data_IF_240956332892
#
_entry.id   IF_240956332892
#
_cell.length_a   1.000
_cell.length_b   1.000
_cell.length_c   1.000
_cell.angle_alpha   90.00
_cell.angle_beta   90.00
_cell.angle_gamma   90.00
#
_symmetry.space_group_name_H-M   'P 1'
#
loop_
_entity.id
_entity.type
_entity.pdbx_description
1 polymer ?
#
# COMPACT_ATOMS: atom_id res chain seq x y z
N UNK A 1 19.88 11.84 1.52
CA UNK A 1 19.26 10.67 1.21
C UNK A 1 18.75 10.14 2.09
N UNK A 2 17.88 9.58 1.24
CA UNK A 2 16.55 8.19 1.99
C UNK A 2 16.86 7.25 2.73
N UNK A 3 16.26 7.04 3.13
CA UNK A 3 16.99 5.22 4.18
C UNK A 3 16.15 4.57 3.54
N UNK A 4 15.32 5.18 3.06
CA UNK A 4 14.41 3.48 2.38
C UNK A 4 14.53 2.29 1.75
N UNK A 5 15.94 2.58 0.63
CA UNK A 5 16.30 1.53 -0.15
C UNK A 5 17.27 0.58 0.76
N UNK A 6 17.62 0.96 1.83
CA UNK A 6 18.30 0.12 2.49
C UNK A 6 18.13 -0.45 3.58
N UNK A 7 17.12 0.14 3.93
CA UNK A 7 16.10 -0.90 5.03
C UNK A 7 15.01 -1.69 4.11
N UNK A 8 14.38 -1.04 3.12
CA UNK A 8 13.87 -2.10 2.06
C UNK A 8 14.24 -3.65 1.60
N UNK A 9 15.92 -3.32 1.41
CA UNK A 9 16.11 -4.21 1.47
C UNK A 9 16.60 -5.08 2.08
N UNK A 10 16.77 -4.78 3.33
CA UNK A 10 16.76 -5.73 4.82
C UNK A 10 15.96 -6.14 5.01
N UNK A 11 14.42 -5.58 5.07
CA UNK A 11 13.41 -6.47 5.36
C UNK A 11 12.64 -7.32 4.03
N UNK A 12 13.27 -7.17 2.65
CA UNK A 12 13.76 -8.42 1.83
C UNK A 12 14.18 -9.68 1.83
N UNK A 13 15.46 -9.19 2.99
CA UNK A 13 16.73 -10.47 3.20
C UNK A 13 15.95 -11.25 4.32
N UNK A 14 14.95 -10.01 5.43
CA UNK A 14 14.56 -10.76 6.35
C UNK A 14 13.77 -11.93 6.28
N UNK A 15 12.43 -11.30 5.13
CA UNK A 15 11.57 -11.90 4.66
C UNK A 15 11.70 -13.29 4.18
N UNK A 16 12.95 -13.32 3.54
CA UNK A 16 13.15 -14.83 2.64
C UNK A 16 14.09 -15.46 3.54
N UNK A 17 14.47 -14.81 4.37
CA UNK A 17 14.95 -16.28 5.67
C UNK A 17 13.80 -16.79 6.18
N UNK A 18 12.48 -16.19 6.06
CA UNK A 18 11.69 -16.81 7.29
C UNK A 18 11.12 -17.73 6.52
N UNK A 19 11.28 -17.96 5.11
CA UNK A 19 10.35 -18.57 3.99
C UNK A 19 10.86 -19.95 4.35
N UNK A 20 10.06 -21.31 3.92
CA UNK A 20 10.81 -22.53 3.69
C UNK A 20 11.31 -22.92 2.30
N UNK A 21 12.41 -23.51 2.53
CA UNK A 21 12.62 -23.31 0.70
C UNK A 21 13.46 -22.58 -0.01
N UNK A 22 13.68 -22.18 -1.29
CA UNK A 22 14.68 -21.23 -1.60
C UNK A 22 13.87 -19.72 -1.58
N UNK A 23 14.75 -18.76 -1.53
CA UNK A 23 14.11 -17.74 -1.31
C UNK A 23 13.82 -17.30 -2.85
N UNK A 24 12.76 -16.40 -3.62
CA UNK A 24 12.22 -16.17 -4.45
C UNK A 24 12.03 -14.87 -4.38
N UNK A 25 12.25 -13.59 -5.15
CA UNK A 25 12.59 -12.47 -5.41
C UNK A 25 11.32 -12.32 -5.49
N UNK A 26 10.41 -13.48 -6.88
CA UNK A 26 9.40 -13.12 -7.79
C UNK A 26 8.04 -13.25 -6.29
N UNK A 27 8.38 -14.06 -5.79
CA UNK A 27 7.82 -14.52 -4.61
C UNK A 27 7.12 -13.15 -3.75
N UNK A 28 8.40 -12.58 -3.33
CA UNK A 28 8.02 -11.25 -2.56
C UNK A 28 7.64 -10.21 -3.52
N UNK A 29 7.90 -10.10 -5.00
CA UNK A 29 7.04 -9.18 -5.71
C UNK A 29 5.29 -9.16 -5.57
N UNK A 30 5.10 -10.69 -5.33
CA UNK A 30 3.58 -10.79 -5.90
C UNK A 30 2.98 -10.72 -4.24
N UNK A 31 3.85 -10.80 -3.20
CA UNK A 31 3.22 -10.77 -2.00
C UNK A 31 3.41 -9.12 -2.12
N UNK A 32 4.11 -8.11 -2.66
CA UNK A 32 3.63 -6.67 -2.81
C UNK A 32 2.53 -6.33 -3.59
N UNK A 33 2.54 -7.05 -4.89
CA UNK A 33 1.35 -7.00 -5.52
C UNK A 33 2.44 -5.73 -6.76
N UNK A 34 3.37 -5.78 -6.92
CA UNK A 34 4.06 -4.86 -8.21
C UNK A 34 5.27 -5.75 -8.65
N UNK A 35 5.19 -5.11 -10.06
CA UNK A 35 6.20 -5.84 -10.31
C UNK A 35 7.59 -5.77 -10.17
N UNK A 36 8.41 -6.43 -10.54
CA UNK A 36 9.47 -6.79 -10.26
C UNK A 36 10.47 -5.41 -10.48
N UNK A 37 10.46 -5.18 -11.61
CA UNK A 37 10.86 -3.92 -12.11
C UNK A 37 10.68 -2.62 -11.19
N UNK A 38 9.16 -2.80 -10.87
CA UNK A 38 8.99 -1.56 -9.65
C UNK A 38 9.65 -2.04 -8.13
N UNK A 39 10.01 -3.41 -7.13
CA UNK A 39 10.54 -3.54 -6.75
C UNK A 39 12.47 -3.37 -6.48
N UNK A 40 12.25 -3.49 -7.97
CA UNK A 40 14.16 -3.12 -8.19
C UNK A 40 14.54 -1.81 -7.64
N UNK A 41 13.55 -0.45 -8.58
CA UNK A 41 13.60 0.75 -9.04
C UNK A 41 13.60 1.02 -6.89
N UNK A 42 12.92 0.63 -6.48
CA UNK A 42 12.75 0.77 -5.00
C UNK A 42 13.83 0.44 -4.05
N UNK A 43 14.66 -0.90 -4.25
CA UNK A 43 15.85 -1.52 -4.04
C UNK A 43 16.93 -0.47 -4.19
N UNK A 44 17.06 0.13 -5.37
CA UNK A 44 18.29 0.92 -5.93
C UNK A 44 18.11 2.33 -5.69
N UNK A 45 16.87 2.83 -5.50
CA UNK A 45 16.92 4.30 -5.04
C UNK A 45 16.65 4.83 -6.41
N UNK A 46 16.38 4.44 -7.11
CA UNK A 46 15.97 5.04 -8.71
C UNK A 46 14.52 5.83 -8.22
N UNK A 47 13.25 5.44 -7.40
CA UNK A 47 12.57 5.58 -7.89
C UNK A 47 11.94 5.28 -6.12
N UNK A 48 10.90 5.89 -5.51
CA UNK A 48 10.45 5.76 -4.23
C UNK A 48 8.95 5.38 -4.01
N UNK A 49 8.50 4.39 -3.50
CA UNK A 49 7.32 4.57 -3.47
C UNK A 49 6.16 5.82 -3.13
N UNK A 50 5.09 5.73 -3.27
CA UNK A 50 4.69 6.74 -3.03
C UNK A 50 2.96 6.67 -3.57
N UNK A 51 2.06 7.63 -2.94
CA UNK A 51 0.83 7.33 -2.46
C UNK A 51 -0.01 6.08 -2.18
N UNK A 52 -0.71 5.70 -2.88
CA UNK A 52 -1.18 4.27 -2.99
C UNK A 52 0.25 3.01 -2.22
N UNK A 53 0.93 3.20 -2.67
CA UNK A 53 2.30 2.55 -2.95
C UNK A 53 2.88 2.37 -0.88
N UNK A 54 2.96 3.80 -0.61
CA UNK A 54 3.16 3.71 0.75
C UNK A 54 1.92 2.94 1.52
N UNK A 55 0.90 3.45 1.71
CA UNK A 55 -0.27 2.52 2.13
C UNK A 55 0.08 0.95 2.29
N UNK A 56 -0.18 0.49 0.63
CA UNK A 56 0.51 -0.68 0.41
C UNK A 56 1.88 -1.44 1.32
N UNK A 57 2.54 -0.68 1.39
CA UNK A 57 3.96 -1.03 1.77
C UNK A 57 3.31 -1.09 4.22
N UNK A 58 3.21 -0.01 4.17
CA UNK A 58 2.68 0.65 5.89
C UNK A 58 1.97 -0.83 6.43
N UNK A 59 0.69 -1.18 5.23
CA UNK A 59 -0.05 -2.01 5.49
C UNK A 59 1.07 -3.62 5.98
N UNK A 60 1.91 -4.36 5.63
CA UNK A 60 3.10 -4.88 5.71
C UNK A 60 3.89 -5.16 6.33
N UNK A 61 4.50 -3.61 6.30
CA UNK A 61 5.96 -3.06 7.12
C UNK A 61 5.69 -2.33 8.20
N UNK A 62 4.40 -2.33 8.62
CA UNK A 62 4.13 -1.00 9.33
C UNK A 62 4.34 0.42 9.29
N UNK A 63 4.14 1.27 10.18
CA UNK A 63 4.12 3.06 10.11
C UNK A 63 5.54 3.11 9.63
N UNK A 64 6.27 2.26 9.88
CA UNK A 64 8.07 1.92 10.03
C UNK A 64 8.43 2.90 8.53
N UNK A 65 7.43 2.13 7.72
CA UNK A 65 7.73 3.16 6.24
C UNK A 65 7.46 4.47 6.09
N UNK A 66 6.55 5.06 6.84
CA UNK A 66 6.73 6.53 6.77
C UNK A 66 7.90 7.08 7.28
N UNK A 67 8.35 6.21 8.22
CA UNK A 67 9.57 7.10 8.72
C UNK A 67 10.92 7.24 8.18
N UNK A 68 11.38 5.71 7.29
CA UNK A 68 12.01 5.94 6.95
C UNK A 68 12.24 6.36 5.35
N UNK A 69 10.83 7.08 5.24
CA UNK A 69 10.84 7.98 3.66
C UNK A 69 10.43 9.31 3.87
N UNK A 70 10.70 9.53 5.01
CA UNK A 70 10.81 11.02 5.95
C UNK A 70 9.56 11.47 5.64
N UNK A 71 8.55 10.91 6.05
CA UNK A 71 6.55 11.16 5.82
C UNK A 71 6.37 10.89 7.05
N UNK A 72 5.45 12.36 7.54
CA UNK A 72 5.29 12.58 8.29
C UNK A 72 3.85 10.82 8.89
N UNK A 73 3.45 10.81 10.16
CA UNK A 73 2.90 9.47 10.78
C UNK A 73 1.28 9.69 10.51
N UNK A 74 0.88 10.23 10.11
CA UNK A 74 -0.65 11.34 10.00
C UNK A 74 -1.44 10.62 10.08
N UNK A 75 -1.58 9.29 9.43
CA UNK A 75 -2.97 8.81 8.60
C UNK A 75 -3.17 7.45 9.28
N UNK A 76 -2.88 7.13 10.49
CA UNK A 76 -2.86 6.12 11.38
C UNK A 76 -4.11 5.31 11.22
N UNK A 77 -5.62 6.40 10.70
CA UNK A 77 -6.78 5.75 10.63
C UNK A 77 -6.85 5.39 9.18
N UNK A 78 -6.35 5.73 8.16
CA UNK A 78 -6.29 5.12 7.18
C UNK A 78 -5.99 3.98 7.02
N UNK A 79 -4.28 3.27 7.85
CA UNK A 79 -3.98 2.10 7.59
C UNK A 79 -4.41 1.49 8.34
N UNK A 80 -5.20 1.24 9.33
CA UNK A 80 -6.17 1.11 10.49
C UNK A 80 -7.54 0.60 9.37
N UNK A 81 -8.00 1.70 8.34
CA UNK A 81 -8.95 0.75 7.85
C UNK A 81 -8.38 -0.07 6.60
N UNK A 82 -7.36 0.73 6.43
CA UNK A 82 -6.54 -0.93 4.92
C UNK A 82 -6.19 -1.99 5.71
N UNK A 83 -5.57 -2.06 6.43
CA UNK A 83 -5.31 -3.44 7.42
C UNK A 83 -6.62 -3.94 7.56
N UNK A 84 -8.27 -3.63 7.79
CA UNK A 84 -8.99 -4.53 8.10
C UNK A 84 -9.74 -4.93 6.73
N UNK A 85 -8.60 -5.21 5.93
CA UNK A 85 -8.79 -5.61 4.66
C UNK A 85 -8.18 -6.90 4.24
N UNK A 86 -8.62 -7.92 5.32
CA UNK A 86 -7.44 -9.25 5.95
C UNK A 86 -7.92 -10.13 5.04
N UNK A 87 -8.54 -10.33 4.35
CA UNK A 87 -8.70 -11.29 3.15
C UNK A 87 -7.81 -11.13 1.50
N UNK A 88 -7.69 -9.82 1.28
CA UNK A 88 -7.02 -9.61 0.13
C UNK A 88 -5.10 -9.81 0.50
N UNK A 89 -4.88 -10.10 -0.93
CA UNK A 89 -3.42 -10.66 -0.53
C UNK A 89 -2.81 -10.05 -2.61
N UNK A 90 -1.77 -9.82 -2.49
CA UNK A 90 -0.87 -9.86 -4.25
C UNK A 90 -1.13 -8.28 -4.58
N UNK A 91 -1.55 -8.26 -5.92
CA UNK A 91 -1.81 -7.50 -6.83
C UNK A 91 -3.65 -7.01 -6.16
N UNK A 92 -4.58 -7.37 -5.48
CA UNK A 92 -5.60 -7.25 -5.28
C UNK A 92 -5.76 -6.05 -4.41
N UNK A 93 -4.43 -6.06 -2.99
CA UNK A 93 -4.22 -5.96 -2.35
C UNK A 93 -3.83 -4.65 -2.10
N UNK A 94 -2.93 -4.51 -3.27
CA UNK A 94 -2.01 -2.99 -3.70
C UNK A 94 -3.39 -2.48 -4.39
N UNK A 95 -4.05 -3.24 -5.18
CA UNK A 95 -4.88 -2.05 -5.85
C UNK A 95 -5.66 -1.31 -4.89
N UNK A 96 -6.38 -2.32 -3.81
CA UNK A 96 -7.40 -1.38 -2.56
C UNK A 96 -6.72 -1.01 -1.83
N UNK A 97 -4.87 -0.57 -1.48
CA UNK A 97 -4.45 0.60 -0.58
C UNK A 97 -4.45 1.28 -2.07
N UNK A 98 -4.24 1.99 -3.19
CA UNK A 98 -4.25 3.04 -3.89
C UNK A 98 -5.66 3.27 -4.58
N UNK A 99 -6.89 2.64 -4.08
CA UNK A 99 -8.39 2.97 -4.40
C UNK A 99 -8.54 3.80 -3.06
N UNK A 100 -8.04 3.28 -2.01
CA UNK A 100 -8.51 3.87 -0.51
C UNK A 100 -7.52 5.08 -0.33
N UNK A 101 -6.46 4.92 -0.75
CA UNK A 101 -5.89 6.34 -0.61
C UNK A 101 -6.16 7.38 -1.51
N UNK A 102 -6.79 7.19 -2.80
CA UNK A 102 -7.41 8.03 -4.05
C UNK A 102 -8.33 8.68 -2.88
N UNK A 103 -9.25 8.22 -2.58
CA UNK A 103 -10.73 8.18 -2.12
C UNK A 103 -10.44 8.93 -1.05
N UNK A 104 -9.37 8.76 -0.12
CA UNK A 104 -9.24 9.25 1.31
C UNK A 104 -8.50 10.70 0.80
N UNK A 105 -7.42 11.23 -0.38
CA UNK A 105 -7.04 12.23 -0.60
C UNK A 105 -8.35 13.16 -1.34
N UNK A 106 -9.40 13.01 -1.99
CA UNK A 106 -10.34 13.32 -2.48
C UNK A 106 -11.61 13.47 -1.30
N UNK A 107 -11.82 13.03 -0.20
CA UNK A 107 -12.45 13.30 0.77
C UNK A 107 -11.93 14.23 1.86
N UNK A 108 -10.98 14.06 1.38
CA UNK A 108 -9.88 15.43 2.64
C UNK A 108 -10.31 16.94 1.94
N UNK A 109 -9.53 16.94 0.76
CA UNK A 109 -10.20 17.76 -0.13
C UNK A 109 -11.34 18.64 -0.18
N UNK A 110 -12.56 17.89 -0.69
CA UNK A 110 -13.92 18.43 0.03
C UNK A 110 -14.35 18.66 1.26
N UNK A 111 -13.40 18.27 2.54
CA UNK A 111 -13.79 18.47 4.32
C UNK A 111 -15.12 17.75 3.89
N UNK A 112 -15.31 16.66 3.41
CA UNK A 112 -15.89 15.87 3.82
C UNK A 112 -16.11 15.08 5.09
N UNK A 113 -17.21 14.83 5.78
CA UNK A 113 -16.87 13.53 7.16
C UNK A 113 -17.50 12.71 6.26
N UNK A 114 -15.72 11.79 6.66
CA UNK A 114 -16.06 10.05 6.54
C UNK A 114 -17.31 8.70 6.49
N UNK A 115 -17.79 9.39 6.46
CA UNK A 115 -19.71 8.89 7.07
C UNK A 115 -20.72 9.20 5.93
N UNK A 116 -20.49 10.15 5.70
CA UNK A 116 -21.22 11.09 4.85
C UNK A 116 -21.40 10.09 3.32
N UNK A 117 -22.53 10.36 2.69
CA UNK A 117 -23.05 9.77 2.24
C UNK A 117 -22.19 10.00 0.88
N UNK A 118 -21.69 11.43 0.43
CA UNK A 118 -20.63 11.58 -0.63
C UNK A 118 -19.83 10.44 -0.40
N UNK A 119 -18.79 10.40 0.54
CA UNK A 119 -17.30 10.17 0.96
C UNK A 119 -17.50 8.51 1.04
N UNK A 120 -18.76 7.78 0.97
CA UNK A 120 -18.64 6.85 0.82
C UNK A 120 -19.20 6.87 -0.87
N UNK A 121 -19.92 7.43 -1.57
CA UNK A 121 -19.67 7.43 -2.97
C UNK A 121 -18.56 7.60 -3.84
N UNK A 122 -17.48 8.38 -3.39
CA UNK A 122 -16.32 8.79 -3.65
C UNK A 122 -15.38 7.40 -3.38
N UNK A 123 -15.60 6.90 -2.35
CA UNK A 123 -15.01 5.62 -2.02
C UNK A 123 -15.56 4.47 -2.76
N UNK A 124 -16.70 4.34 -2.93
CA UNK A 124 -17.13 2.99 -4.29
C UNK A 124 -16.71 3.47 -5.79
N UNK A 125 -16.83 4.54 -5.76
CA UNK A 125 -16.13 4.68 -7.01
C UNK A 125 -14.68 4.52 -7.78
N UNK A 126 -13.65 4.75 -6.34
CA UNK A 126 -12.23 4.40 -6.25
C UNK A 126 -12.11 3.41 -6.67
N UNK A 127 -12.76 2.41 -6.00
CA UNK A 127 -12.90 0.87 -6.16
C UNK A 127 -12.98 0.11 -7.19
N UNK A 128 -14.17 0.58 -7.43
CA UNK A 128 -14.56 0.49 -8.90
C UNK A 128 -13.32 0.74 -10.19
N UNK A 129 -13.11 1.82 -9.96
CA UNK A 129 -11.97 2.32 -10.80
C UNK A 129 -10.87 1.41 -10.66
N UNK A 130 -10.30 0.81 -9.40
CA UNK A 130 -9.27 -0.12 -9.80
C UNK A 130 -9.82 -1.87 -9.76
N UNK A 131 -10.91 -1.64 -10.24
CA UNK A 131 -10.95 -3.17 -10.84
C UNK A 131 -12.16 -4.09 -9.54
N UNK A 132 -12.18 -3.18 -8.45
CA UNK A 132 -13.07 -4.01 -7.11
C UNK A 132 -14.49 -3.84 -7.62
N UNK A 133 -15.37 -4.88 -8.04
CA UNK A 133 -16.79 -4.65 -8.01
C UNK A 133 -17.51 -4.58 -6.82
N UNK A 134 -18.13 -3.25 -6.59
CA UNK A 134 -18.96 -3.46 -5.46
C UNK A 134 -20.54 -3.89 -5.95
N UNK A 135 -20.43 -5.23 -5.73
CA UNK A 135 -21.55 -5.93 -6.16
C UNK A 135 -22.68 -5.19 -4.95
N UNK A 136 -23.56 -4.52 -5.68
CA UNK A 136 -24.60 -3.97 -5.06
C UNK A 136 -25.81 -5.23 -4.58
N UNK A 137 -25.75 -6.29 -5.55
CA UNK A 137 -26.50 -6.77 -5.78
C UNK A 137 -27.64 -6.77 -4.72
#
# INVERSE_FOLDING_TARGET
>A
MSKFPDWFTREYRRWSRSQPGEEDFLAFCSLLGYTPETVLSWMHGESTPQNGEVLSLAGLFGIKVYKVLGMPESDKELLKTFNSFSNLAGELRSKAAHALWEADVEIKQKQLHPESDEAKAILAKAFDKWGFTVSGN
#
